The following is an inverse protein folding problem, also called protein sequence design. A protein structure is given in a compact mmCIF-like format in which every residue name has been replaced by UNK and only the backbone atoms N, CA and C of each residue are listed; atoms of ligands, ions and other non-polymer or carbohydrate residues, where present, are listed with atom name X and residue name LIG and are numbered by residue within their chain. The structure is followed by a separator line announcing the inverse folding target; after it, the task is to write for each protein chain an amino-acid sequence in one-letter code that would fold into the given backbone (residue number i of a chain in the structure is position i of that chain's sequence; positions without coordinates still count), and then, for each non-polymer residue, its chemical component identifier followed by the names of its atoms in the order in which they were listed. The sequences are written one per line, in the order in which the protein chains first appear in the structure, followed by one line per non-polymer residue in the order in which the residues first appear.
data_IF_172211550072
#
_entry.id   IF_172211550072
#
_cell.length_a   1.000
_cell.length_b   1.000
_cell.length_c   1.000
_cell.angle_alpha   90.00
_cell.angle_beta   90.00
_cell.angle_gamma   90.00
#
_symmetry.space_group_name_H-M   'P 1'
#
loop_
_entity.id
_entity.type
_entity.pdbx_description
1 polymer ?
#
# COMPACT_ATOMS: atom_id res chain seq x y z
N UNK A 1 14.62 -8.15 22.81
CA UNK A 1 15.44 -7.84 21.61
C UNK A 1 14.78 -7.72 20.47
N UNK A 2 14.30 -6.05 20.50
CA UNK A 2 13.34 -5.67 18.74
C UNK A 2 14.29 -6.41 18.16
N UNK A 3 13.38 -6.85 16.69
CA UNK A 3 13.68 -7.63 15.49
C UNK A 3 12.44 -7.05 14.13
N UNK A 4 13.46 -6.93 12.96
CA UNK A 4 11.72 -6.63 12.28
C UNK A 4 12.20 -7.99 11.39
N UNK A 5 10.46 -8.44 11.03
CA UNK A 5 10.31 -9.14 10.32
C UNK A 5 9.71 -8.65 8.91
N UNK A 6 9.90 -9.02 7.72
CA UNK A 6 9.17 -9.09 6.63
C UNK A 6 8.36 -9.61 5.92
N UNK A 7 7.06 -9.00 5.06
CA UNK A 7 6.40 -9.88 4.39
C UNK A 7 6.05 -9.22 2.92
N UNK A 8 6.55 -10.06 1.48
CA UNK A 8 6.16 -9.48 0.58
C UNK A 8 5.21 -9.90 -0.12
N UNK A 9 4.07 -9.00 -0.68
CA UNK A 9 3.00 -9.37 -1.23
C UNK A 9 2.85 -8.77 -2.78
N UNK A 10 1.71 -9.13 -3.36
CA UNK A 10 1.67 -8.03 -5.06
C UNK A 10 0.19 -7.93 -5.18
N UNK A 11 0.05 -7.39 -5.68
CA UNK A 11 -1.31 -6.95 -6.09
C UNK A 11 -1.11 -5.94 -7.70
N UNK A 12 -1.83 -5.84 -8.64
CA UNK A 12 -2.10 -5.53 -9.72
C UNK A 12 -3.60 -4.81 -9.64
N UNK A 13 -3.25 -3.44 -10.05
CA UNK A 13 -4.45 -2.54 -9.72
C UNK A 13 -4.32 -1.17 -11.24
N UNK A 14 -5.55 -1.04 -11.52
CA UNK A 14 -5.53 0.35 -12.38
C UNK A 14 -5.75 1.49 -11.75
N UNK A 15 -5.00 2.78 -11.94
CA UNK A 15 -5.43 3.77 -11.68
C UNK A 15 -5.43 5.06 -12.68
N UNK A 16 -6.21 6.22 -12.02
CA UNK A 16 -5.22 7.59 -12.79
C UNK A 16 -5.26 8.27 -11.77
N UNK A 17 -4.26 9.62 -12.04
CA UNK A 17 -3.54 10.75 -11.17
C UNK A 17 -4.66 11.41 -11.60
N UNK A 18 -5.58 12.29 -10.97
CA UNK A 18 -6.22 13.30 -11.52
C UNK A 18 -6.93 14.31 -10.36
N UNK A 19 -6.53 15.84 -10.27
CA UNK A 19 -6.94 16.44 -9.59
C UNK A 19 -8.23 17.06 -10.19
N UNK A 20 -9.66 16.80 -9.68
CA UNK A 20 -11.08 17.29 -10.46
C UNK A 20 -11.12 19.01 -10.41
N UNK A 21 -10.13 19.09 -9.35
CA UNK A 21 -10.15 20.69 -9.25
C UNK A 21 -9.43 21.76 -10.05
N UNK A 22 -8.77 20.81 -10.85
CA UNK A 22 -7.83 21.57 -12.10
C UNK A 22 -8.39 21.32 -13.37
N UNK A 23 -7.86 22.32 -13.64
CA UNK A 23 -8.04 21.92 -15.29
C UNK A 23 -7.60 21.07 -16.23
N UNK A 24 -7.74 20.50 -17.40
CA UNK A 24 -6.72 19.43 -18.12
C UNK A 24 -5.66 19.86 -18.53
N UNK A 25 -5.49 21.03 -19.01
CA UNK A 25 -3.71 21.30 -18.66
C UNK A 25 -3.33 21.51 -17.65
N UNK A 26 -3.31 22.07 -16.69
CA UNK A 26 -2.92 21.68 -15.09
C UNK A 26 -2.35 20.09 -15.13
N UNK A 27 -3.53 19.56 -15.26
CA UNK A 27 -3.63 18.29 -14.38
C UNK A 27 -2.55 17.07 -15.78
N UNK A 28 -2.88 17.46 -17.07
CA UNK A 28 -1.45 16.87 -18.11
C UNK A 28 -0.29 17.63 -17.73
N UNK A 29 0.08 19.28 -17.31
CA UNK A 29 1.66 19.55 -17.25
C UNK A 29 1.82 18.75 -15.52
N UNK A 30 0.93 18.47 -14.52
CA UNK A 30 1.62 17.80 -13.31
C UNK A 30 1.40 16.25 -13.69
N UNK A 31 0.52 15.38 -14.24
CA UNK A 31 0.64 14.59 -13.94
C UNK A 31 1.29 13.53 -15.35
N UNK A 32 1.53 14.36 -16.13
CA UNK A 32 1.45 13.72 -17.38
C UNK A 32 1.07 12.14 -18.13
N UNK A 33 1.81 10.88 -18.35
CA UNK A 33 1.37 10.41 -18.78
C UNK A 33 0.50 9.51 -17.86
N UNK A 34 0.63 9.48 -16.68
CA UNK A 34 -0.40 9.34 -15.19
C UNK A 34 -2.06 9.36 -15.80
N UNK A 35 -1.90 10.87 -16.19
CA UNK A 35 -3.34 11.11 -15.81
C UNK A 35 -4.38 10.75 -17.14
N UNK A 36 -3.73 9.97 -17.94
CA UNK A 36 -4.37 9.27 -19.32
C UNK A 36 -5.86 8.92 -18.58
N UNK A 37 -7.18 9.78 -19.56
CA UNK A 37 -8.52 9.30 -19.07
C UNK A 37 -8.95 7.73 -19.52
N UNK A 38 -7.55 6.89 -19.87
CA UNK A 38 -8.15 5.70 -20.13
C UNK A 38 -7.77 4.55 -18.81
N UNK A 39 -7.09 5.25 -18.05
CA UNK A 39 -6.22 4.84 -16.72
C UNK A 39 -4.95 4.45 -17.63
N UNK A 40 -3.86 3.69 -16.17
CA UNK A 40 -2.82 2.69 -16.70
C UNK A 40 -2.74 1.89 -15.59
N UNK A 41 -2.20 0.85 -15.37
CA UNK A 41 -2.08 0.39 -14.03
C UNK A 41 -0.38 -0.41 -13.95
N UNK A 42 -0.36 -0.96 -12.25
CA UNK A 42 0.82 -1.67 -12.14
C UNK A 42 1.06 -2.98 -11.75
N UNK A 43 1.71 -3.54 -11.64
CA UNK A 43 2.06 -4.71 -10.54
C UNK A 43 2.94 -4.31 -9.22
N UNK A 44 1.99 -3.83 -8.56
CA UNK A 44 2.64 -3.40 -7.36
C UNK A 44 3.36 -4.49 -6.23
N UNK A 45 4.41 -4.36 -5.68
CA UNK A 45 5.16 -4.85 -4.84
C UNK A 45 5.15 -4.63 -3.38
N UNK A 46 3.97 -5.00 -2.43
CA UNK A 46 3.92 -4.60 -1.49
C UNK A 46 4.97 -4.95 -0.51
N UNK A 47 5.82 -4.71 0.41
CA UNK A 47 6.78 -5.22 1.77
C UNK A 47 6.03 -4.25 3.02
N UNK A 48 5.89 -5.47 3.61
CA UNK A 48 5.15 -5.01 5.52
C UNK A 48 6.63 -5.46 5.80
N UNK A 49 6.59 -4.39 6.85
CA UNK A 49 7.90 -4.46 8.12
C UNK A 49 7.05 -4.48 8.95
N UNK A 50 7.38 -5.67 10.03
CA UNK A 50 6.95 -5.35 11.59
C UNK A 50 8.05 -5.35 12.17
N UNK A 51 7.91 -4.61 13.37
CA UNK A 51 8.76 -4.67 14.71
C UNK A 51 8.54 -4.69 15.71
N UNK A 52 9.13 -5.59 16.47
CA UNK A 52 8.35 -6.36 17.86
C UNK A 52 9.77 -7.04 18.78
N UNK A 53 9.50 -7.18 19.94
CA UNK A 53 10.10 -7.89 20.74
C UNK A 53 9.68 -9.99 20.22
N UNK A 54 11.21 -10.48 20.42
CA UNK A 54 10.86 -11.59 20.08
C UNK A 54 10.29 -12.39 21.28
N UNK A 55 8.74 -13.30 21.02
CA UNK A 55 8.40 -14.21 22.01
C UNK A 55 9.20 -14.90 22.75
N UNK A 56 9.70 -15.44 24.07
CA UNK A 56 10.07 -16.12 24.81
C UNK A 56 10.17 -17.28 24.47
N UNK A 57 8.72 -17.77 24.07
CA UNK A 57 8.57 -19.26 23.89
C UNK A 57 8.47 -19.67 22.77
N UNK A 58 7.94 -18.94 21.71
CA UNK A 58 7.76 -19.24 20.14
C UNK A 58 8.83 -18.84 19.16
N UNK A 59 9.99 -17.72 19.83
CA UNK A 59 10.91 -17.35 19.23
C UNK A 59 10.49 -16.12 17.55
N UNK A 60 9.52 -16.28 17.75
CA UNK A 60 9.14 -14.94 16.49
C UNK A 60 8.51 -13.59 17.46
N UNK A 61 9.01 -12.62 16.29
CA UNK A 61 7.80 -11.44 16.64
C UNK A 61 6.41 -10.98 16.45
N UNK A 62 6.22 -11.93 15.52
CA UNK A 62 4.44 -12.51 14.89
C UNK A 62 4.84 -14.31 14.03
N UNK A 63 3.74 -14.64 13.89
CA UNK A 63 3.69 -15.44 13.46
C UNK A 63 3.45 -14.52 11.74
N UNK A 64 4.03 -15.66 10.88
CA UNK A 64 4.33 -15.20 9.12
C UNK A 64 2.61 -15.49 8.54
N UNK A 65 2.24 -16.60 9.08
CA UNK A 65 0.90 -17.38 8.33
C UNK A 65 0.14 -15.80 8.78
N UNK A 66 -0.02 -15.83 9.78
CA UNK A 66 -1.30 -14.87 10.33
C UNK A 66 -1.27 -13.26 9.54
N UNK A 67 0.47 -12.83 9.57
CA UNK A 67 0.52 -11.88 8.94
C UNK A 67 0.40 -11.93 7.21
N UNK A 68 0.94 -13.16 6.74
CA UNK A 68 -0.44 -13.31 5.42
C UNK A 68 -1.59 -13.25 5.29
N UNK A 69 -1.98 -13.58 5.98
CA UNK A 69 -3.60 -14.20 5.88
C UNK A 69 -3.77 -12.71 6.48
N UNK A 70 -4.18 -11.86 7.37
CA UNK A 70 -4.11 -10.29 7.14
C UNK A 70 -3.74 -9.82 6.15
N UNK A 71 -2.82 -9.28 5.40
CA UNK A 71 -2.19 -8.73 4.16
C UNK A 71 -3.29 -9.22 3.09
N UNK A 72 -3.64 -10.43 2.56
CA UNK A 72 -4.49 -11.22 1.94
C UNK A 72 -5.64 -10.31 1.94
N UNK A 73 -6.49 -10.81 3.20
CA UNK A 73 -7.56 -10.20 3.36
C UNK A 73 -7.98 -9.16 3.45
N UNK A 74 -6.73 -7.82 3.72
CA UNK A 74 -7.40 -6.70 3.84
C UNK A 74 -6.53 -5.65 3.04
N UNK A 75 -5.90 -6.17 2.10
CA UNK A 75 -4.69 -5.91 1.44
C UNK A 75 -5.32 -6.15 -0.12
N UNK A 76 -4.53 -7.12 -0.55
CA UNK A 76 -4.69 -8.02 -2.07
C UNK A 76 -6.09 -8.00 -2.12
N UNK A 77 -6.57 -9.11 -1.49
CA UNK A 77 -7.79 -9.21 -2.25
C UNK A 77 -8.51 -8.49 -2.34
N UNK A 78 -8.46 -7.44 -1.78
CA UNK A 78 -9.29 -5.76 -1.82
C UNK A 78 -8.84 -4.92 -3.28
N UNK A 79 -7.36 -5.30 -3.44
CA UNK A 79 -7.00 -4.16 -4.34
C UNK A 79 -6.61 -4.53 -5.78
N UNK A 80 -6.32 -6.11 -5.57
CA UNK A 80 -5.93 -6.56 -6.89
C UNK A 80 -6.85 -7.03 -8.02
N UNK A 81 -6.84 -7.09 -9.32
CA UNK A 81 -7.27 -7.19 -10.18
C UNK A 81 -8.92 -5.71 -10.25
N UNK A 82 -8.61 -4.55 -9.55
CA UNK A 82 -9.48 -3.69 -9.34
C UNK A 82 -8.82 -2.40 -9.98
N UNK A 83 -9.99 -1.39 -10.19
CA UNK A 83 -9.31 -0.01 -10.56
C UNK A 83 -9.76 0.34 -9.59
N UNK A 84 -8.12 1.42 -8.95
CA UNK A 84 -8.25 1.77 -7.22
C UNK A 84 -9.53 3.12 -7.78
N UNK A 85 -9.40 3.92 -8.42
CA UNK A 85 -10.21 5.25 -8.49
C UNK A 85 -12.05 4.49 -8.24
N UNK A 86 -12.20 3.63 -9.16
CA UNK A 86 -13.84 3.50 -9.05
C UNK A 86 -13.76 2.27 -8.15
N UNK A 87 -12.86 1.11 -7.97
CA UNK A 87 -13.52 -0.07 -6.77
C UNK A 87 -13.26 0.46 -5.41
N UNK A 88 -12.25 0.74 -5.15
CA UNK A 88 -12.04 1.16 -4.07
C UNK A 88 -11.98 2.16 -3.11
N UNK A 89 -12.99 2.04 -2.25
CA UNK A 89 -13.71 3.01 -1.43
C UNK A 89 -12.83 4.32 -1.03
N UNK A 90 -11.66 3.73 -0.32
CA UNK A 90 -10.64 4.26 0.21
C UNK A 90 -10.37 5.59 -0.81
N UNK A 91 -10.42 5.06 -2.17
CA UNK A 91 -9.69 6.12 -2.92
C UNK A 91 -10.91 7.14 -4.18
N UNK A 92 -11.98 6.92 -3.16
CA UNK A 92 -13.37 7.55 -4.01
C UNK A 92 -12.95 9.13 -4.20
N UNK A 93 -12.28 9.61 -3.19
CA UNK A 93 -11.48 11.11 -3.48
C UNK A 93 -10.55 11.84 -2.89
N UNK A 94 -9.64 10.22 -2.57
CA UNK A 94 -8.37 10.63 -3.15
C UNK A 94 -7.83 9.89 -3.93
N UNK A 95 -6.61 11.07 -4.10
CA UNK A 95 -6.26 10.51 -5.75
C UNK A 95 -4.95 9.32 -5.36
N UNK A 96 -5.09 8.41 -6.23
CA UNK A 96 -4.52 6.74 -6.00
C UNK A 96 -2.55 6.99 -6.33
N UNK A 97 -1.98 8.25 -5.76
CA UNK A 97 -0.73 7.76 -5.88
C UNK A 97 0.25 6.58 -4.83
N UNK A 98 1.38 6.50 -5.76
CA UNK A 98 2.25 5.52 -4.49
C UNK A 98 1.84 5.71 -3.13
N UNK A 99 2.36 7.11 -2.76
CA UNK A 99 2.23 7.67 -1.15
C UNK A 99 0.89 7.46 -0.57
N UNK A 100 -0.06 7.87 -1.55
CA UNK A 100 -1.37 7.75 -0.84
C UNK A 100 -1.65 6.01 -1.01
N UNK A 101 -1.41 5.35 -1.41
CA UNK A 101 -2.02 3.62 -1.79
C UNK A 101 -1.19 3.41 -0.31
N UNK A 102 0.26 3.57 0.06
CA UNK A 102 1.24 3.20 0.93
C UNK A 102 0.34 3.98 2.26
N UNK A 103 -0.01 4.64 2.85
CA UNK A 103 -0.91 5.37 3.42
C UNK A 103 -2.30 4.73 3.84
N UNK A 104 -2.77 4.11 2.65
CA UNK A 104 -4.16 3.52 3.09
C UNK A 104 -3.48 2.23 3.56
N UNK A 105 -2.77 1.75 2.89
CA UNK A 105 -2.57 0.16 3.27
C UNK A 105 -2.01 0.65 4.64
N UNK A 106 -1.01 1.59 5.02
CA UNK A 106 -1.16 1.49 6.50
C UNK A 106 -1.72 1.54 7.30
N UNK A 107 -2.82 2.53 7.51
CA UNK A 107 -3.81 2.64 8.20
C UNK A 107 -5.18 1.61 8.39
N UNK A 108 -5.04 0.92 7.03
CA UNK A 108 -6.02 -0.24 6.73
C UNK A 108 -4.93 -1.44 7.92
N UNK A 109 -4.02 -1.32 7.84
CA UNK A 109 -3.39 -2.80 8.85
C UNK A 109 -3.20 -2.13 10.01
N UNK A 110 -2.66 -0.78 10.08
CA UNK A 110 -3.24 -0.14 11.50
C UNK A 110 -3.46 -0.83 12.48
N UNK A 111 -4.86 -0.43 11.90
CA UNK A 111 -6.37 -0.66 12.71
C UNK A 111 -6.47 -2.32 13.18
N UNK A 112 -5.68 -3.17 13.09
CA UNK A 112 -6.26 -4.32 13.00
C UNK A 112 -4.89 -5.33 13.61
N UNK A 113 -3.54 -4.06 13.82
CA UNK A 113 -2.47 -5.01 14.47
C UNK A 113 -2.25 -4.25 15.77
N UNK A 114 -1.90 -5.06 16.68
CA UNK A 114 -1.59 -4.82 17.90
C UNK A 114 -0.60 -3.43 18.33
N UNK A 115 -0.92 -2.60 19.04
CA UNK A 115 -0.03 -1.28 19.14
C UNK A 115 1.48 -1.69 20.02
N UNK A 116 1.77 -2.48 20.61
CA UNK A 116 3.18 -2.56 20.60
C UNK A 116 3.67 -3.18 19.56
N UNK A 117 3.38 -3.86 18.50
CA UNK A 117 3.82 -3.45 17.22
C UNK A 117 4.14 -2.58 15.98
N UNK A 118 5.27 -2.32 15.89
CA UNK A 118 5.47 -1.54 14.80
C UNK A 118 5.43 -1.53 13.64
N UNK A 119 4.75 -0.93 12.46
CA UNK A 119 4.47 -1.30 11.37
C UNK A 119 5.15 0.23 10.40
N UNK A 120 5.77 -0.68 9.31
CA UNK A 120 5.92 0.25 7.67
C UNK A 120 5.41 -0.65 6.51
N UNK A 121 5.21 0.25 5.91
CA UNK A 121 4.20 -0.17 4.43
C UNK A 121 5.97 0.69 3.43
N UNK A 122 6.71 -0.23 2.61
CA UNK A 122 7.06 -0.32 1.87
C UNK A 122 6.29 -0.57 0.16
N UNK A 123 6.18 0.07 -0.83
CA UNK A 123 5.49 -0.18 -1.82
C UNK A 123 5.95 0.63 -3.42
N UNK A 124 6.56 -0.51 -3.80
CA UNK A 124 6.61 -0.27 -5.21
C UNK A 124 5.68 -0.08 -6.11
N UNK A 125 5.64 0.91 -6.91
CA UNK A 125 5.05 1.04 -7.74
C UNK A 125 5.12 0.43 -9.18
N UNK A 126 6.76 0.57 -9.41
CA UNK A 126 7.79 0.12 -10.41
C UNK A 126 8.87 -0.58 -9.67
N UNK A 127 9.68 -1.41 -10.87
CA UNK A 127 11.19 -1.95 -9.70
C UNK A 127 11.48 -0.44 -9.61
N UNK A 128 11.67 0.78 -9.73
CA UNK A 128 12.44 2.19 -9.86
C UNK A 128 11.81 3.04 -9.14
N UNK A 129 10.35 2.99 -8.75
CA UNK A 129 9.36 3.81 -8.07
C UNK A 129 9.28 3.05 -6.60
N UNK A 130 9.56 3.16 -5.81
CA UNK A 130 8.60 3.08 -4.56
C UNK A 130 8.40 4.25 -3.44
N UNK A 131 8.08 4.10 -2.44
CA UNK A 131 7.32 4.43 -1.35
C UNK A 131 7.70 4.44 0.26
N UNK A 132 7.94 4.78 1.01
CA UNK A 132 7.83 4.12 2.38
C UNK A 132 7.27 4.69 3.29
N UNK A 133 6.32 3.91 4.32
CA UNK A 133 5.45 4.72 5.70
C UNK A 133 5.07 4.09 6.95
N UNK A 134 5.43 4.82 7.52
CA UNK A 134 6.13 6.20 7.90
C UNK A 134 7.68 5.70 7.81
N UNK A 135 7.94 7.08 7.33
CA UNK A 135 9.28 7.30 7.57
C UNK A 135 9.85 7.10 9.33
N UNK A 136 10.66 6.43 9.29
CA UNK A 136 11.76 6.43 10.40
C UNK A 136 12.47 7.66 11.08
#
# INVERSE_FOLDING_TARGET
MKTAIYRRATFNAAHRLHNPAWDDVKNKEVFGVCNNPNYHGHNYVLIVKIVGDIDPDTGYVMNLKTLSDMIKKNVTERFDHHNLNMDVPEFSKLNPTAENIAVVIYDILRKILSSDLELQIRLYETENNFVEYPVL
#
